data_IF_959144454626
#
_entry.id   IF_959144454626
#
_cell.length_a   1.000
_cell.length_b   1.000
_cell.length_c   1.000
_cell.angle_alpha   90.00
_cell.angle_beta   90.00
_cell.angle_gamma   90.00
#
_symmetry.space_group_name_H-M   'P 1'
#
loop_
_entity.id
_entity.type
_entity.pdbx_description
1 polymer ?
#
# COMPACT_ATOMS: atom_id res chain seq x y z
N UNK A 1 -10.22 5.48 14.47
CA UNK A 1 -11.30 4.74 14.08
C UNK A 1 -12.09 5.31 12.90
N UNK A 2 -10.84 6.25 11.98
CA UNK A 2 -11.83 6.99 10.78
C UNK A 2 -10.88 6.37 9.01
N UNK A 3 -10.07 6.10 9.12
CA UNK A 3 -9.14 5.64 7.99
C UNK A 3 -9.92 4.69 7.07
N UNK A 4 -10.70 3.49 8.36
CA UNK A 4 -11.84 2.54 7.33
C UNK A 4 -12.91 3.18 6.61
N UNK A 5 -13.18 4.15 7.83
CA UNK A 5 -14.58 4.32 6.57
C UNK A 5 -14.17 5.72 5.71
N UNK A 6 -13.25 6.47 5.97
CA UNK A 6 -12.51 7.48 4.14
C UNK A 6 -12.14 6.21 3.43
N UNK A 7 -11.60 4.84 3.46
CA UNK A 7 -11.20 3.85 2.29
C UNK A 7 -12.25 3.60 1.26
N UNK A 8 -13.44 3.11 1.87
CA UNK A 8 -14.77 2.62 1.25
C UNK A 8 -14.91 3.90 -0.37
N UNK A 9 -15.08 5.01 0.06
CA UNK A 9 -15.45 6.02 -0.90
C UNK A 9 -13.75 6.22 -1.90
N UNK A 10 -13.15 6.21 -1.16
CA UNK A 10 -11.70 5.89 -2.02
C UNK A 10 -11.58 5.05 -2.91
N UNK A 11 -12.04 3.72 -2.55
CA UNK A 11 -12.23 2.36 -3.30
C UNK A 11 -13.06 2.11 -4.74
N UNK A 12 -14.64 3.10 -4.39
CA UNK A 12 -15.30 2.83 -4.79
C UNK A 12 -15.43 3.88 -6.30
N UNK A 13 -14.97 4.91 -5.92
CA UNK A 13 -14.78 6.37 -6.81
C UNK A 13 -13.54 6.04 -7.64
N UNK A 14 -13.98 6.71 -8.77
CA UNK A 14 -12.52 7.07 -9.44
C UNK A 14 -11.87 8.56 -8.95
N UNK A 15 -11.46 7.75 -7.88
CA UNK A 15 -9.90 9.08 -7.21
C UNK A 15 -8.75 9.11 -7.62
N UNK A 16 -8.09 10.25 -8.43
CA UNK A 16 -6.77 10.20 -8.33
C UNK A 16 -5.53 10.39 -7.69
N UNK A 17 -4.96 9.75 -7.74
CA UNK A 17 -3.70 9.55 -6.39
C UNK A 17 -3.15 11.13 -5.89
N UNK A 18 -3.22 11.91 -6.74
CA UNK A 18 -3.11 12.97 -6.43
C UNK A 18 -3.63 13.69 -5.59
N UNK A 19 -5.28 13.80 -5.63
CA UNK A 19 -6.11 14.16 -4.81
C UNK A 19 -6.09 13.41 -3.05
N UNK A 20 -5.59 11.88 -3.32
CA UNK A 20 -5.31 11.19 -2.11
C UNK A 20 -4.26 11.98 -1.15
N UNK A 21 -3.40 12.18 -2.31
CA UNK A 21 -2.00 13.16 -1.61
C UNK A 21 -2.12 14.19 -0.54
N UNK A 22 -3.32 15.08 -1.37
CA UNK A 22 -3.19 16.53 -1.05
C UNK A 22 -4.26 16.33 0.47
N UNK A 23 -5.22 15.08 0.44
CA UNK A 23 -5.72 15.28 1.71
C UNK A 23 -4.74 14.63 2.95
N UNK A 24 -3.47 13.46 2.50
CA UNK A 24 -3.05 13.08 3.82
C UNK A 24 -2.30 14.47 4.02
N UNK A 25 -1.67 15.01 3.33
CA UNK A 25 -0.84 16.20 3.18
C UNK A 25 -1.61 17.66 4.21
N UNK A 26 -2.87 17.34 4.23
CA UNK A 26 -3.29 18.49 5.23
C UNK A 26 -3.63 17.37 6.32
N UNK A 27 -4.03 16.61 6.57
CA UNK A 27 -3.50 15.48 7.71
C UNK A 27 -2.78 15.92 8.19
N UNK A 28 -1.17 15.51 7.86
CA UNK A 28 -0.02 15.83 8.24
C UNK A 28 -0.01 16.86 8.74
N UNK A 29 -0.47 18.16 7.99
CA UNK A 29 -0.13 19.21 9.05
C UNK A 29 -0.90 19.69 10.22
N UNK A 30 -1.89 19.16 10.49
CA UNK A 30 -2.99 19.38 11.74
C UNK A 30 -2.19 18.12 12.56
N UNK A 31 -1.93 16.87 12.22
CA UNK A 31 -1.49 15.94 13.38
C UNK A 31 0.10 16.71 13.82
N UNK A 32 0.94 16.66 12.89
CA UNK A 32 2.19 17.31 13.13
C UNK A 32 2.19 18.50 14.11
N UNK A 33 0.86 19.79 13.73
CA UNK A 33 0.83 20.65 14.62
C UNK A 33 0.04 20.48 16.26
N UNK A 34 -0.94 19.33 16.03
CA UNK A 34 -1.40 18.47 17.22
C UNK A 34 -0.23 17.75 18.11
N UNK A 35 0.47 16.80 17.72
CA UNK A 35 1.79 16.32 18.13
C UNK A 35 3.17 17.17 18.40
N UNK A 36 2.88 18.38 18.25
CA UNK A 36 4.03 19.33 18.92
C UNK A 36 5.57 19.19 17.85
N UNK A 37 5.68 18.25 16.66
CA UNK A 37 6.46 17.83 16.41
C UNK A 37 6.84 19.30 15.14
N UNK A 38 8.25 19.21 14.84
CA UNK A 38 8.58 20.17 13.97
C UNK A 38 8.29 19.85 12.55
N UNK A 39 8.12 20.86 11.62
CA UNK A 39 7.21 20.73 10.04
C UNK A 39 8.15 19.95 9.31
N UNK A 40 9.64 19.97 9.71
CA UNK A 40 10.49 18.86 8.68
C UNK A 40 10.50 17.56 9.21
N UNK A 41 10.27 17.08 9.79
CA UNK A 41 9.93 15.77 10.15
C UNK A 41 9.86 14.74 9.02
N UNK A 42 10.18 13.56 8.72
CA UNK A 42 9.89 13.08 7.55
C UNK A 42 9.21 12.34 7.54
N UNK A 43 7.39 12.07 6.79
CA UNK A 43 6.22 11.31 6.45
C UNK A 43 6.71 9.66 7.10
N UNK A 44 7.94 9.80 6.64
CA UNK A 44 8.26 7.91 6.68
C UNK A 44 8.55 8.02 8.45
N UNK A 45 9.12 8.88 9.00
CA UNK A 45 9.63 8.71 10.61
C UNK A 45 7.57 8.74 11.03
N UNK A 46 6.67 9.33 10.66
CA UNK A 46 5.18 9.77 11.07
C UNK A 46 4.39 8.45 10.57
N UNK A 47 4.45 7.60 9.82
CA UNK A 47 4.22 6.18 9.36
C UNK A 47 4.79 4.91 9.47
N UNK A 48 6.58 4.98 9.83
CA UNK A 48 6.94 3.93 9.67
C UNK A 48 6.53 3.32 11.14
N UNK A 49 6.40 1.72 11.01
CA UNK A 49 6.15 0.61 11.67
C UNK A 49 7.83 -0.19 12.27
N UNK A 50 9.03 0.27 11.86
CA UNK A 50 9.79 -0.26 12.06
C UNK A 50 11.05 0.50 12.51
N UNK A 51 10.28 2.40 12.80
CA UNK A 51 10.79 3.08 13.62
C UNK A 51 11.17 2.67 15.53
N UNK A 52 12.12 3.25 16.21
CA UNK A 52 12.16 3.40 17.54
C UNK A 52 10.71 4.08 17.82
N UNK A 53 10.53 5.20 17.52
CA UNK A 53 9.15 6.42 17.96
C UNK A 53 8.37 5.02 16.76
N UNK A 54 6.68 4.80 16.74
CA UNK A 54 5.99 3.49 16.27
C UNK A 54 4.36 4.41 16.59
N UNK A 55 4.63 5.26 16.10
CA UNK A 55 3.03 6.09 15.94
C UNK A 55 2.09 5.36 15.56
N UNK A 56 1.25 5.09 16.04
CA UNK A 56 0.15 3.84 15.70
C UNK A 56 -1.09 5.32 14.40
N UNK A 57 -0.12 5.69 14.16
CA UNK A 57 -1.10 5.97 12.29
C UNK A 57 -0.70 5.13 11.01
N UNK A 58 -1.85 5.28 10.34
CA UNK A 58 -1.32 4.56 8.96
C UNK A 58 -1.65 5.77 7.53
N UNK A 59 -0.83 5.41 6.97
CA UNK A 59 -0.66 6.48 5.93
C UNK A 59 -2.52 6.20 5.19
N UNK A 60 -3.06 7.22 4.26
CA UNK A 60 -4.17 6.89 3.85
C UNK A 60 -3.64 6.77 2.52
N UNK A 61 -2.62 6.95 1.94
CA UNK A 61 -2.21 6.82 0.37
C UNK A 61 -1.81 5.91 0.80
N UNK A 62 -0.94 5.08 1.47
CA UNK A 62 -0.24 3.56 1.80
C UNK A 62 -1.93 2.55 1.47
N UNK A 63 -2.61 2.95 2.53
CA UNK A 63 -4.09 1.96 2.55
C UNK A 63 -4.63 2.35 1.14
N UNK A 64 -5.10 3.33 0.51
CA UNK A 64 -5.46 3.64 -0.80
C UNK A 64 -4.61 3.07 -1.81
N UNK A 65 -3.43 2.63 -2.07
CA UNK A 65 -2.47 1.88 -3.04
C UNK A 65 -3.42 0.80 -2.86
N UNK A 66 -2.71 0.21 -1.16
CA UNK A 66 -3.23 -1.73 -1.29
C UNK A 66 -4.49 -1.88 -1.29
N UNK A 67 -5.59 -1.01 -1.25
CA UNK A 67 -6.76 -1.03 -1.27
C UNK A 67 -7.31 -1.13 -3.04
N UNK A 68 -6.91 -0.09 -3.81
CA UNK A 68 -6.56 -0.56 -5.37
C UNK A 68 -6.31 -1.54 -5.80
N UNK A 69 -4.77 -1.78 -5.16
CA UNK A 69 -4.49 -3.03 -6.13
C UNK A 69 -5.27 -4.45 -5.45
N UNK A 70 -5.71 -4.28 -4.23
CA UNK A 70 -6.23 -5.21 -4.08
C UNK A 70 -7.48 -6.14 -5.04
N UNK A 71 -8.68 -4.70 -5.14
CA UNK A 71 -9.91 -4.26 -5.52
C UNK A 71 -9.63 -4.84 -7.06
N UNK A 72 -8.28 -4.44 -7.85
CA UNK A 72 -8.25 -4.90 -8.67
C UNK A 72 -7.65 -6.34 -8.76
N UNK A 73 -6.67 -7.16 -8.06
CA UNK A 73 -6.62 -8.48 -8.05
C UNK A 73 -7.73 -9.44 -7.80
N UNK A 74 -9.37 -8.88 -7.16
CA UNK A 74 -9.79 -9.71 -6.69
C UNK A 74 -11.16 -9.16 -8.07
N UNK A 75 -11.42 -8.26 -8.58
CA UNK A 75 -11.79 -8.57 -9.95
C UNK A 75 -11.57 -9.09 -11.19
N UNK A 76 -9.79 -9.03 -10.86
CA UNK A 76 -9.60 -10.24 -11.58
C UNK A 76 -9.61 -11.49 -11.93
N UNK A 77 -9.46 -11.89 -10.30
CA UNK A 77 -9.65 -13.54 -10.24
C UNK A 77 -11.08 -14.11 -9.36
N UNK A 78 -11.85 -12.74 -10.09
CA UNK A 78 -13.41 -13.36 -9.94
C UNK A 78 -13.71 -14.51 -10.63
N UNK A 79 -14.54 -15.25 -9.64
CA UNK A 79 -15.21 -16.54 -10.47
C UNK A 79 -16.44 -16.25 -11.32
N UNK A 80 -17.21 -15.24 -10.93
CA UNK A 80 -18.24 -14.66 -12.12
C UNK A 80 -17.72 -13.73 -13.57
N UNK A 81 -17.88 -14.80 -14.39
CA UNK A 81 -17.65 -14.65 -16.08
C UNK A 81 -17.84 -13.34 -16.26
N UNK A 82 -18.73 -12.72 -15.87
CA UNK A 82 -19.38 -11.17 -16.21
C UNK A 82 -18.51 -10.49 -15.99
N UNK A 83 -18.19 -10.33 -14.16
CA UNK A 83 -16.61 -9.56 -13.61
C UNK A 83 -15.63 -9.54 -14.30
N UNK A 84 -15.13 -10.98 -14.58
CA UNK A 84 -13.94 -10.92 -15.59
C UNK A 84 -14.21 -10.74 -16.98
N UNK A 85 -15.29 -10.39 -17.58
CA UNK A 85 -15.44 -9.87 -18.99
C UNK A 85 -15.49 -8.10 -19.27
N UNK A 86 -15.96 -8.39 -18.28
CA UNK A 86 -15.95 -6.66 -17.85
C UNK A 86 -15.09 -5.85 -17.55
N UNK A 87 -13.82 -6.46 -17.31
CA UNK A 87 -12.17 -5.99 -16.85
C UNK A 87 -12.25 -4.43 -16.52
N UNK A 88 -12.63 -3.69 -15.49
CA UNK A 88 -12.61 -3.08 -15.27
C UNK A 88 -11.58 -2.31 -14.86
N UNK A 89 -11.17 -1.00 -15.93
CA UNK A 89 -10.04 -0.13 -16.10
C UNK A 89 -9.90 0.94 -14.67
N UNK A 90 -9.37 0.22 -13.48
CA UNK A 90 -9.35 1.13 -12.39
C UNK A 90 -8.54 2.91 -12.74
N UNK A 91 -9.06 3.68 -12.65
CA UNK A 91 -8.86 5.35 -12.66
C UNK A 91 -8.26 5.64 -11.85
N UNK A 92 -6.84 5.86 -11.64
CA UNK A 92 -6.03 5.99 -10.79
C UNK A 92 -5.26 7.46 -10.70
N UNK A 93 -5.56 8.00 -12.16
CA UNK A 93 -4.87 9.53 -12.48
C UNK A 93 -3.18 8.90 -13.08
N UNK A 94 -2.90 9.83 -13.56
CA UNK A 94 -1.43 9.71 -14.42
C UNK A 94 0.11 9.52 -13.77
N UNK A 95 -0.57 10.06 -12.18
CA UNK A 95 1.10 9.60 -11.23
C UNK A 95 1.53 8.67 -10.78
N UNK A 96 0.18 7.56 -10.70
CA UNK A 96 0.17 6.20 -10.19
C UNK A 96 -0.64 5.53 -10.87
N UNK A 97 -0.41 4.31 -11.51
CA UNK A 97 -1.40 3.35 -12.15
C UNK A 97 -1.20 1.70 -11.59
N UNK A 98 -2.62 1.63 -10.92
CA UNK A 98 -2.69 0.04 -10.56
C UNK A 98 -2.14 -1.05 -10.87
N UNK A 99 -2.34 -1.34 -13.01
CA UNK A 99 -2.14 -2.29 -13.08
C UNK A 99 -0.50 -2.29 -13.41
N UNK A 100 0.18 -1.21 -13.63
CA UNK A 100 1.79 -1.70 -13.38
C UNK A 100 2.38 -1.40 -12.42
N UNK A 101 1.55 -1.42 -10.85
CA UNK A 101 2.43 -1.52 -9.82
C UNK A 101 1.37 -3.11 -9.46
N UNK A 102 0.16 -3.80 -9.69
CA UNK A 102 0.21 -5.09 -9.53
C UNK A 102 0.75 -6.05 -10.97
N UNK A 103 1.62 -6.07 -11.76
CA UNK A 103 2.10 -6.37 -12.47
C UNK A 103 3.63 -6.57 -12.19
N UNK A 104 4.67 -5.30 -12.07
CA UNK A 104 5.19 -5.49 -11.02
C UNK A 104 5.73 -6.11 -10.22
N UNK A 105 4.47 -5.96 -8.83
CA UNK A 105 4.57 -7.27 -7.54
C UNK A 105 4.32 -8.49 -7.91
N UNK A 106 3.40 -9.13 -9.00
CA UNK A 106 3.81 -10.36 -9.37
C UNK A 106 4.76 -10.38 -10.46
N UNK A 107 5.64 -10.23 -10.64
CA UNK A 107 7.15 -10.23 -11.34
C UNK A 107 7.88 -10.08 -9.81
N UNK A 108 7.71 -9.43 -9.20
CA UNK A 108 8.62 -10.00 -8.22
C UNK A 108 8.51 -11.32 -6.89
N UNK A 109 7.32 -11.57 -6.94
CA UNK A 109 6.48 -12.70 -6.47
C UNK A 109 7.04 -13.88 -7.37
N UNK A 110 6.84 -13.94 -8.63
CA UNK A 110 7.59 -15.14 -9.72
C UNK A 110 9.06 -15.00 -9.47
N UNK A 111 9.59 -13.63 -9.50
CA UNK A 111 11.08 -14.07 -9.28
C UNK A 111 11.94 -14.48 -7.69
N UNK A 112 10.64 -14.20 -6.65
CA UNK A 112 11.17 -14.53 -5.00
C UNK A 112 10.76 -16.38 -5.40
N UNK A 113 10.10 -16.05 -6.58
CA UNK A 113 9.51 -18.00 -6.33
C UNK A 113 10.92 -18.66 -7.05
N UNK A 114 11.36 -18.08 -8.10
CA UNK A 114 12.40 -18.75 -9.00
C UNK A 114 14.11 -18.60 -7.96
N UNK A 115 13.79 -17.63 -7.31
CA UNK A 115 15.18 -17.70 -6.30
C UNK A 115 15.04 -18.35 -5.48
N UNK A 116 13.88 -18.86 -4.72
CA UNK A 116 13.78 -19.68 -3.91
C UNK A 116 14.49 -19.13 -2.02
N UNK A 117 14.70 -20.15 -1.15
CA UNK A 117 15.42 -19.55 -0.11
C UNK A 117 16.49 -18.93 -0.43
N UNK A 118 17.15 -17.67 -0.26
CA UNK A 118 17.99 -16.86 0.33
C UNK A 118 18.59 -17.00 1.48
N UNK A 119 20.02 -17.02 1.53
CA UNK A 119 20.11 -16.94 2.81
C UNK A 119 19.87 -15.48 3.39
N UNK A 120 19.51 -15.77 4.25
CA UNK A 120 19.18 -14.36 5.13
C UNK A 120 19.71 -13.88 6.38
N UNK A 121 21.11 -15.03 6.66
CA UNK A 121 21.76 -14.64 7.65
C UNK A 121 23.50 -15.41 7.66
N UNK A 122 24.41 -15.00 8.30
CA UNK A 122 26.05 -15.58 8.21
C UNK A 122 25.84 -16.84 8.31
N UNK A 123 24.67 -17.42 8.65
CA UNK A 123 24.91 -18.75 8.94
C UNK A 123 24.41 -19.89 8.00
N UNK A 124 24.78 -19.82 6.77
CA UNK A 124 24.45 -20.72 5.53
C UNK A 124 22.93 -20.67 5.43
N UNK A 125 23.34 -21.53 3.91
CA UNK A 125 21.63 -22.05 2.93
C UNK A 125 21.50 -22.56 4.02
N UNK A 126 20.05 -22.25 3.97
CA UNK A 126 18.96 -23.57 5.04
C UNK A 126 19.01 -23.32 6.07
N UNK A 127 19.88 -22.97 6.98
CA UNK A 127 19.76 -22.39 8.21
C UNK A 127 17.98 -21.28 8.77
N UNK A 128 16.94 -21.45 8.49
CA UNK A 128 15.90 -20.55 9.17
C UNK A 128 15.98 -21.45 10.41
N UNK A 129 15.97 -20.16 11.14
CA UNK A 129 15.34 -20.44 12.79
C UNK A 129 14.11 -19.89 11.88
N UNK A 130 13.43 -20.92 12.29
CA UNK A 130 11.53 -21.06 12.29
C UNK A 130 10.66 -20.49 13.43
N UNK A 131 10.72 -19.39 13.37
CA UNK A 131 9.58 -18.58 14.77
C UNK A 131 8.78 -19.35 14.46
N UNK A 132 8.07 -20.30 15.12
CA UNK A 132 6.64 -20.81 15.24
C UNK A 132 5.81 -19.46 15.91
#
# INVERSE_FOLDING_TARGET
MLIPKLLWPLLVYDICSTSVEAIEAKINKYTRKWLGVPPGLSDVAMYCRKAKLKLLMKSIQEEYKCGKARLLTVLEESDDPVVKTVQQSLKTGRKWKVTEAVDEAKECLKMKEVIGQTQTDRTGLGSTTAKL
#
